data_IF_831619435857
#
_entry.id   IF_831619435857
#
_cell.length_a   1.000
_cell.length_b   1.000
_cell.length_c   1.000
_cell.angle_alpha   90.00
_cell.angle_beta   90.00
_cell.angle_gamma   90.00
#
_symmetry.space_group_name_H-M   'P 1'
#
loop_
_entity.id
_entity.type
_entity.pdbx_description
1 polymer ?
#
# COMPACT_ATOMS: atom_id res chain seq x y z
N UNK A 1 26.89 -14.24 -17.31
CA UNK A 1 25.96 -14.00 -17.68
C UNK A 1 24.75 -14.12 -16.72
N UNK A 2 25.56 -14.96 -15.17
CA UNK A 2 24.53 -15.05 -14.23
C UNK A 2 24.71 -13.54 -13.16
N UNK A 3 25.56 -13.01 -13.41
CA UNK A 3 25.44 -11.91 -12.20
C UNK A 3 24.72 -10.61 -13.40
N UNK A 4 24.26 -10.47 -14.41
CA UNK A 4 23.70 -9.49 -15.16
C UNK A 4 22.37 -10.10 -14.98
N UNK A 5 21.70 -10.85 -14.86
CA UNK A 5 20.19 -11.72 -14.44
C UNK A 5 19.88 -11.82 -13.32
N UNK A 6 20.85 -11.91 -11.98
CA UNK A 6 20.71 -11.60 -10.80
C UNK A 6 20.17 -9.99 -10.84
N UNK A 7 21.32 -9.06 -11.11
CA UNK A 7 21.09 -7.34 -11.18
C UNK A 7 19.92 -7.37 -11.64
N UNK A 8 19.42 -7.79 -12.80
CA UNK A 8 18.08 -7.43 -13.72
C UNK A 8 16.88 -7.84 -12.83
N UNK A 9 17.40 -9.13 -12.07
CA UNK A 9 16.14 -9.74 -11.25
C UNK A 9 15.86 -8.89 -10.15
N UNK A 10 16.65 -8.07 -9.57
CA UNK A 10 16.82 -7.25 -8.08
C UNK A 10 16.20 -6.20 -8.60
N UNK A 11 16.33 -5.52 -9.57
CA UNK A 11 15.88 -3.82 -10.10
C UNK A 11 14.53 -3.92 -10.12
N UNK A 12 13.64 -5.11 -10.92
CA UNK A 12 12.57 -5.35 -10.88
C UNK A 12 11.96 -5.66 -9.95
N UNK A 13 12.07 -6.58 -8.64
CA UNK A 13 11.41 -6.50 -7.45
C UNK A 13 11.54 -5.39 -6.85
N UNK A 14 12.59 -4.60 -6.72
CA UNK A 14 12.77 -2.95 -5.78
C UNK A 14 11.21 -1.98 -6.48
N UNK A 15 11.58 -1.90 -7.99
CA UNK A 15 10.65 -1.51 -8.93
C UNK A 15 9.48 -1.45 -8.56
N UNK A 16 9.22 -2.73 -8.55
CA UNK A 16 7.10 -3.01 -8.03
C UNK A 16 6.67 -2.84 -6.76
N UNK A 17 7.95 -2.40 -5.80
CA UNK A 17 7.44 -2.38 -4.11
C UNK A 17 7.29 -0.91 -4.49
N UNK A 18 8.27 -0.42 -4.79
CA UNK A 18 7.86 1.14 -5.14
C UNK A 18 6.64 1.73 -5.71
N UNK A 19 6.00 0.84 -6.79
CA UNK A 19 4.87 1.06 -7.93
C UNK A 19 3.80 0.42 -6.81
N UNK A 20 4.07 -0.40 -5.79
CA UNK A 20 2.86 -1.03 -4.93
C UNK A 20 2.85 0.27 -3.71
N UNK A 21 4.18 0.52 -3.11
CA UNK A 21 3.75 1.56 -2.39
C UNK A 21 2.85 3.00 -2.69
N UNK A 22 3.32 3.42 -4.50
CA UNK A 22 2.71 4.48 -5.07
C UNK A 22 1.29 4.73 -5.32
N UNK A 23 0.86 2.70 -5.64
CA UNK A 23 -0.58 2.43 -5.56
C UNK A 23 -0.87 2.52 -4.26
N UNK A 24 -0.63 2.56 -3.05
CA UNK A 24 -1.37 2.80 -1.99
C UNK A 24 -1.37 3.82 -1.95
N UNK A 25 -1.23 5.14 -2.36
CA UNK A 25 -2.08 6.57 -2.20
C UNK A 25 -3.32 6.29 -2.57
N UNK A 26 -4.30 5.59 -2.95
CA UNK A 26 -5.40 4.99 -2.79
C UNK A 26 -5.30 3.66 -1.38
N UNK A 27 -5.71 4.06 -0.27
CA UNK A 27 -5.42 2.89 0.41
C UNK A 27 -6.00 1.68 0.28
N UNK A 28 -5.19 0.78 0.16
CA UNK A 28 -6.07 -0.92 0.02
C UNK A 28 -5.13 -1.24 -1.74
N UNK A 29 -5.00 -0.18 -1.89
CA UNK A 29 -4.90 -0.56 -3.84
C UNK A 29 -3.35 -1.42 -3.93
N UNK A 30 -2.49 -1.08 -3.17
CA UNK A 30 -1.06 -1.56 -3.31
C UNK A 30 -1.05 -2.78 -2.44
N UNK A 31 -1.94 -3.19 -1.81
CA UNK A 31 -2.05 -4.66 -1.39
C UNK A 31 -2.54 -5.58 -2.20
N UNK A 32 -3.62 -5.19 -3.08
CA UNK A 32 -4.00 -5.77 -4.56
C UNK A 32 -3.28 -5.80 -5.03
N UNK A 33 -1.99 -4.54 -5.63
CA UNK A 33 -1.19 -4.61 -6.67
C UNK A 33 -0.23 -5.97 -6.19
N UNK A 34 -0.28 -6.43 -4.82
CA UNK A 34 0.87 -7.57 -4.46
C UNK A 34 -0.01 -8.83 -4.37
N UNK A 35 -1.42 -9.20 -5.07
CA UNK A 35 -2.14 -10.09 -4.96
C UNK A 35 -2.95 -10.51 -3.26
N UNK A 36 -2.79 -9.40 -2.39
CA UNK A 36 -2.89 -9.71 -1.14
C UNK A 36 -4.58 -8.93 -1.18
N UNK A 37 -5.62 -9.84 -2.28
CA UNK A 37 -6.94 -9.47 -1.96
C UNK A 37 -7.29 -9.10 -0.94
N UNK A 38 -7.55 -9.69 -0.37
CA UNK A 38 -8.41 -10.39 1.21
C UNK A 38 -7.87 -8.48 1.95
N UNK A 39 -6.90 -8.27 1.98
CA UNK A 39 -6.43 -7.34 2.45
C UNK A 39 -6.60 -6.15 2.19
N UNK A 40 -6.50 -5.95 0.92
CA UNK A 40 -6.42 -4.77 0.26
C UNK A 40 -8.09 -4.69 -0.10
N UNK A 41 -9.11 -5.69 -0.24
CA UNK A 41 -10.34 -5.02 -0.38
C UNK A 41 -10.84 -4.68 1.41
N UNK A 42 -10.35 -5.51 2.32
CA UNK A 42 -10.81 -4.71 3.27
C UNK A 42 -9.97 -3.64 3.80
N UNK A 43 -9.27 -3.16 3.67
CA UNK A 43 -8.64 -1.84 3.41
C UNK A 43 -9.48 -0.61 2.62
N UNK A 44 -9.98 -1.41 1.46
CA UNK A 44 -10.12 -0.12 0.14
C UNK A 44 -12.14 0.23 1.00
N UNK A 45 -12.68 -0.44 1.93
CA UNK A 45 -13.78 -0.87 2.72
C UNK A 45 -13.57 -0.41 3.62
N UNK A 46 -12.86 -0.34 4.49
CA UNK A 46 -12.37 0.34 6.03
C UNK A 46 -11.74 2.17 5.86
N UNK A 47 -11.21 2.23 4.57
CA UNK A 47 -10.43 3.17 4.48
C UNK A 47 -11.49 4.18 4.52
N UNK A 48 -12.47 4.49 3.44
CA UNK A 48 -13.33 5.80 3.91
C UNK A 48 -14.02 5.63 5.02
N UNK A 49 -14.36 4.82 6.12
CA UNK A 49 -14.93 5.12 7.32
C UNK A 49 -13.69 5.60 8.03
N UNK A 50 -12.28 5.73 7.91
CA UNK A 50 -11.37 5.77 8.61
C UNK A 50 -11.20 7.20 8.27
N UNK A 51 -11.31 7.50 7.40
CA UNK A 51 -10.95 9.03 6.56
C UNK A 51 -12.29 9.94 6.72
N UNK A 52 -13.60 9.31 7.49
CA UNK A 52 -14.76 10.29 8.23
C UNK A 52 -14.85 10.16 8.97
N UNK A 53 -14.25 9.37 10.20
CA UNK A 53 -14.22 9.18 11.35
C UNK A 53 -12.99 10.27 11.64
N UNK A 54 -11.85 9.86 11.25
CA UNK A 54 -10.69 11.14 11.26
C UNK A 54 -11.18 12.90 10.80
N UNK A 55 -12.18 12.83 9.87
CA UNK A 55 -13.05 14.29 9.94
C UNK A 55 -13.81 14.74 10.75
N UNK A 56 -14.22 13.82 11.11
CA UNK A 56 -15.39 14.26 12.40
C UNK A 56 -14.41 14.46 13.49
N UNK A 57 -13.30 13.90 14.09
CA UNK A 57 -12.64 13.89 14.59
C UNK A 57 -11.40 15.30 14.66
N UNK A 58 -11.20 15.61 13.45
CA UNK A 58 -11.02 17.03 12.85
C UNK A 58 -11.50 18.07 13.86
N UNK A 59 -12.81 17.77 13.29
CA UNK A 59 -13.56 19.00 14.06
C UNK A 59 -14.19 19.08 15.51
N UNK A 60 -13.95 18.13 16.10
CA UNK A 60 -14.11 17.43 17.22
C UNK A 60 -12.83 18.28 18.45
N UNK A 61 -11.82 18.27 17.90
CA UNK A 61 -10.12 18.55 18.28
C UNK A 61 -9.33 19.56 17.56
N UNK A 62 -10.27 20.75 17.32
CA UNK A 62 -9.54 21.73 16.80
C UNK A 62 -8.76 21.51 15.54
N UNK A 63 -8.63 20.32 14.86
CA UNK A 63 -7.84 20.18 13.58
C UNK A 63 -6.91 18.42 14.13
N UNK A 64 -6.56 18.88 15.59
CA UNK A 64 -5.39 17.84 15.74
C UNK A 64 -6.24 16.26 15.06
N UNK A 65 -7.19 15.81 15.14
CA UNK A 65 -8.19 14.63 14.89
C UNK A 65 -7.68 14.25 13.30
N UNK A 66 -6.82 15.12 12.17
CA UNK A 66 -6.70 15.01 11.04
C UNK A 66 -5.67 14.72 10.65
N UNK A 67 -4.47 14.47 11.81
CA UNK A 67 -3.57 13.70 11.44
C UNK A 67 -3.55 12.35 11.74
N UNK A 68 -5.18 11.42 12.52
CA UNK A 68 -5.09 10.09 12.27
C UNK A 68 -5.31 9.73 10.98
N UNK A 69 -6.28 10.07 9.78
CA UNK A 69 -6.20 9.47 8.46
C UNK A 69 -4.86 9.94 7.68
N UNK A 70 -3.71 11.07 8.02
CA UNK A 70 -2.87 10.95 7.36
C UNK A 70 -2.04 10.10 7.90
N UNK A 71 -1.54 9.81 9.17
CA UNK A 71 -0.88 8.56 9.51
C UNK A 71 -1.22 7.56 8.88
N UNK A 72 -2.62 6.93 8.97
CA UNK A 72 -2.92 5.52 8.61
C UNK A 72 -2.50 5.52 7.02
N UNK A 73 -2.86 6.72 6.20
CA UNK A 73 -2.30 6.28 5.02
C UNK A 73 -0.94 5.95 4.67
N UNK A 74 -0.29 6.79 5.52
CA UNK A 74 1.06 6.75 5.43
C UNK A 74 1.66 4.81 6.49
N UNK A 75 0.77 4.71 7.20
CA UNK A 75 1.66 3.17 7.74
C UNK A 75 0.77 2.30 6.42
N UNK A 76 0.13 2.72 5.86
CA UNK A 76 -0.55 1.45 4.98
C UNK A 76 0.11 1.57 3.90
N UNK A 77 1.09 2.73 3.51
CA UNK A 77 1.66 2.70 1.84
C UNK A 77 3.21 2.01 3.05
N UNK A 78 3.23 2.17 4.03
CA UNK A 78 5.09 1.50 4.72
C UNK A 78 4.32 0.36 4.74
N UNK A 79 3.42 -0.53 5.03
CA UNK A 79 3.03 -1.91 5.25
C UNK A 79 3.01 -2.81 3.62
N UNK A 80 2.11 -1.88 2.98
CA UNK A 80 2.26 -2.72 1.21
C UNK A 80 3.62 -2.62 1.10
N UNK A 81 4.84 -1.52 1.31
CA UNK A 81 6.16 -1.59 0.76
C UNK A 81 6.27 -3.09 1.09
N UNK A 82 6.75 -3.20 2.86
CA UNK A 82 7.34 -4.09 3.42
C UNK A 82 6.67 -5.43 3.09
N UNK A 83 5.26 -6.04 2.83
CA UNK A 83 4.73 -6.88 2.45
C UNK A 83 5.26 -7.76 1.57
N UNK A 84 5.63 -9.06 1.46
CA UNK A 84 6.24 -9.97 0.35
C UNK A 84 5.23 -10.44 -0.59
N UNK A 85 5.62 -10.28 -2.00
CA UNK A 85 5.40 -10.40 -3.18
C UNK A 85 4.67 -11.76 -3.22
N UNK A 86 3.12 -12.16 -2.79
CA UNK A 86 2.64 -13.40 -3.22
C UNK A 86 2.47 -13.71 -4.69
N UNK A 87 3.10 -13.09 -5.52
CA UNK A 87 2.71 -13.19 -6.90
C UNK A 87 4.20 -14.44 -7.24
N UNK A 88 3.62 -15.87 -7.79
CA UNK A 88 4.30 -16.65 -8.04
C UNK A 88 4.78 -16.28 -9.36
N UNK A 89 4.52 -15.25 -9.91
CA UNK A 89 4.91 -15.05 -11.29
C UNK A 89 6.44 -13.49 -11.35
N UNK A 90 7.33 -13.80 -11.49
CA UNK A 90 7.65 -12.49 -11.60
C UNK A 90 7.67 -11.36 -12.91
N UNK A 91 6.71 -12.12 -13.75
CA UNK A 91 6.20 -11.34 -14.95
C UNK A 91 5.01 -10.81 -14.29
N UNK A 92 4.00 -9.88 -14.85
CA UNK A 92 3.20 -9.19 -13.92
C UNK A 92 2.28 -9.61 -14.94
N UNK A 93 0.97 -10.46 -14.84
CA UNK A 93 -0.55 -10.11 -15.22
C UNK A 93 -1.26 -11.27 -14.78
N UNK A 94 -2.56 -10.72 -14.41
CA UNK A 94 -3.00 -11.44 -13.44
C UNK A 94 -2.79 -11.23 -11.70
#
# INVERSE_FOLDING_TARGET
>A
MDTLNHNAHSELSHSRDVIAALSSIIPGLGHIYKAHYSTGIGLLILSPFLIWAGLILGFATVGIGLFLPILYMVLIGWHAYNIEDRRNHAAGIF
#
